data_IF_462393496599
#
_entry.id   IF_462393496599
#
_cell.length_a   1.000
_cell.length_b   1.000
_cell.length_c   1.000
_cell.angle_alpha   90.00
_cell.angle_beta   90.00
_cell.angle_gamma   90.00
#
_symmetry.space_group_name_H-M   'P 1'
#
loop_
_entity.id
_entity.type
_entity.pdbx_description
1 polymer ?
#
# COMPACT_ATOMS: atom_id res chain seq x y z
N UNK A 1 -10.19 -43.39 11.88
CA UNK A 1 -9.24 -43.09 10.82
C UNK A 1 -7.93 -42.87 11.88
N UNK A 2 -6.77 -43.52 11.32
CA UNK A 2 -6.04 -43.93 12.40
C UNK A 2 -4.95 -42.56 12.32
N UNK A 3 -4.58 -42.02 13.47
CA UNK A 3 -3.92 -40.74 13.53
C UNK A 3 -1.85 -41.51 13.29
N UNK A 4 -1.66 -40.56 12.18
CA UNK A 4 -0.40 -40.82 11.83
C UNK A 4 0.99 -40.60 13.05
N UNK A 5 1.65 -41.55 13.37
CA UNK A 5 2.58 -40.96 14.15
C UNK A 5 3.28 -39.97 14.16
N UNK A 6 4.00 -39.18 12.79
CA UNK A 6 4.33 -38.40 12.63
C UNK A 6 3.81 -37.21 12.64
N UNK A 7 2.44 -37.02 13.26
CA UNK A 7 1.42 -35.96 13.45
C UNK A 7 1.79 -35.92 15.58
N UNK A 8 2.01 -36.77 15.51
CA UNK A 8 1.64 -36.67 17.18
C UNK A 8 3.73 -36.44 18.07
N UNK A 9 4.53 -37.16 16.82
CA UNK A 9 5.55 -36.48 16.68
C UNK A 9 6.42 -34.93 17.11
N UNK A 10 5.32 -34.40 15.99
CA UNK A 10 5.08 -32.81 15.26
C UNK A 10 6.12 -32.78 14.27
N UNK A 11 6.08 -33.56 13.46
CA UNK A 11 7.10 -34.06 12.38
C UNK A 11 5.99 -33.43 11.74
N UNK A 12 4.59 -33.43 10.88
CA UNK A 12 4.12 -33.18 10.16
C UNK A 12 4.40 -31.50 9.58
N UNK A 13 4.97 -30.59 10.48
CA UNK A 13 5.43 -29.29 9.70
C UNK A 13 5.94 -29.29 8.89
N UNK A 14 7.03 -30.60 8.34
CA UNK A 14 8.20 -30.70 7.55
C UNK A 14 6.90 -31.04 6.01
N UNK A 15 6.03 -31.57 6.11
CA UNK A 15 5.63 -32.58 4.93
C UNK A 15 3.72 -31.77 4.68
N UNK A 16 3.92 -30.25 5.02
CA UNK A 16 2.95 -29.02 4.81
C UNK A 16 3.34 -28.62 3.62
N UNK A 17 3.06 -28.63 2.35
CA UNK A 17 3.29 -27.83 1.28
C UNK A 17 2.73 -26.29 1.38
N UNK A 18 3.28 -25.07 1.25
CA UNK A 18 2.70 -23.76 1.25
C UNK A 18 3.76 -23.44 -0.33
N UNK A 19 2.72 -23.14 -1.00
CA UNK A 19 2.89 -22.40 -2.46
C UNK A 19 2.45 -20.60 -1.76
N UNK A 20 3.39 -19.37 -2.11
CA UNK A 20 2.96 -18.25 -2.11
C UNK A 20 3.34 -17.27 -3.40
N UNK A 21 1.92 -16.71 -3.78
CA UNK A 21 2.23 -16.34 -4.94
C UNK A 21 2.02 -14.70 -5.22
N UNK A 22 2.27 -14.03 -5.77
CA UNK A 22 2.47 -12.42 -5.43
C UNK A 22 3.13 -12.11 -6.48
N UNK A 23 2.19 -10.61 -7.08
CA UNK A 23 3.07 -9.84 -8.01
C UNK A 23 4.23 -9.34 -7.36
N UNK A 24 4.62 -9.08 -6.24
CA UNK A 24 6.02 -8.25 -5.50
C UNK A 24 6.55 -9.37 -4.79
N UNK A 25 7.47 -9.40 -4.08
CA UNK A 25 8.06 -9.66 -3.49
C UNK A 25 8.47 -8.74 -1.94
N UNK A 26 7.98 -9.17 -0.59
CA UNK A 26 7.65 -8.33 0.52
C UNK A 26 9.18 -8.79 1.44
N UNK A 27 9.40 -8.52 2.15
CA UNK A 27 10.32 -8.94 3.13
C UNK A 27 9.68 -9.86 4.42
N UNK A 28 8.45 -9.48 3.92
CA UNK A 28 7.05 -10.15 5.54
C UNK A 28 7.52 -11.59 4.51
N UNK A 29 6.83 -11.59 3.59
CA UNK A 29 7.05 -12.72 2.49
C UNK A 29 8.11 -13.10 3.20
N UNK A 30 9.62 -13.11 2.48
CA UNK A 30 10.46 -13.87 2.77
C UNK A 30 10.87 -14.57 3.98
N UNK A 31 10.68 -13.24 5.05
CA UNK A 31 10.88 -14.07 6.69
C UNK A 31 9.72 -15.18 6.78
N UNK A 32 8.00 -15.03 6.29
CA UNK A 32 7.44 -16.47 6.21
C UNK A 32 8.21 -17.72 5.55
N UNK A 33 8.33 -17.31 4.08
CA UNK A 33 9.25 -18.59 3.73
C UNK A 33 9.67 -19.26 4.79
N UNK A 34 11.32 -18.08 5.12
CA UNK A 34 12.40 -18.48 6.12
C UNK A 34 11.74 -19.41 7.33
N UNK A 35 11.15 -18.91 7.60
CA UNK A 35 10.79 -18.64 9.40
C UNK A 35 9.42 -20.05 9.77
N UNK A 36 8.66 -20.27 8.28
CA UNK A 36 7.46 -21.23 8.37
C UNK A 36 7.25 -22.47 7.69
N UNK A 37 7.86 -21.74 6.49
CA UNK A 37 7.59 -23.12 6.08
C UNK A 37 8.99 -23.92 5.77
N UNK A 38 8.59 -24.86 6.62
CA UNK A 38 9.37 -26.12 7.10
C UNK A 38 9.35 -27.21 6.25
N UNK A 39 9.99 -27.48 5.10
CA UNK A 39 9.58 -28.62 3.85
C UNK A 39 10.79 -29.95 4.34
N UNK A 40 10.28 -30.98 4.13
CA UNK A 40 11.54 -32.61 4.39
C UNK A 40 11.98 -31.99 3.18
N UNK A 41 12.24 -31.76 2.34
CA UNK A 41 12.96 -31.85 1.16
C UNK A 41 12.50 -29.86 0.29
N UNK A 42 13.87 -29.40 0.47
CA UNK A 42 14.34 -28.34 -0.57
C UNK A 42 13.14 -27.13 -0.33
N UNK A 43 13.29 -25.86 -0.98
CA UNK A 43 12.91 -24.56 -0.99
C UNK A 43 12.86 -23.94 -2.97
N UNK A 44 11.86 -23.55 -3.33
CA UNK A 44 12.19 -23.01 -4.47
C UNK A 44 11.30 -21.52 -4.19
N UNK A 45 12.12 -20.91 -4.79
CA UNK A 45 11.79 -19.28 -5.02
C UNK A 45 12.12 -18.64 -6.42
N UNK A 46 11.03 -18.36 -7.32
CA UNK A 46 10.68 -17.92 -8.52
C UNK A 46 10.67 -16.65 -8.42
N UNK A 47 11.35 -15.23 -8.25
CA UNK A 47 11.39 -14.05 -8.62
C UNK A 47 11.85 -13.62 -10.31
N UNK A 48 10.97 -12.91 -10.65
CA UNK A 48 10.95 -11.96 -11.76
C UNK A 48 11.54 -10.83 -11.30
N UNK A 49 12.68 -10.69 -12.29
CA UNK A 49 13.03 -9.40 -12.75
C UNK A 49 12.61 -8.66 -13.46
N UNK A 50 11.96 -7.58 -12.99
CA UNK A 50 11.51 -6.62 -13.93
C UNK A 50 12.62 -5.38 -14.42
N UNK A 51 12.74 -5.25 -16.01
CA UNK A 51 13.00 -4.20 -16.68
C UNK A 51 12.52 -3.06 -15.76
N UNK A 52 12.75 -1.69 -14.97
CA UNK A 52 12.76 -0.78 -14.71
C UNK A 52 11.88 -0.16 -15.64
N UNK A 53 10.71 0.36 -15.51
CA UNK A 53 9.57 0.81 -16.08
C UNK A 53 9.48 2.62 -16.21
N UNK A 54 10.55 3.16 -15.22
CA UNK A 54 10.82 4.18 -15.46
C UNK A 54 11.11 4.84 -17.05
N UNK A 55 12.37 4.31 -17.69
CA UNK A 55 12.50 4.84 -18.91
C UNK A 55 11.20 4.42 -20.16
N UNK A 56 10.91 3.83 -19.86
CA UNK A 56 8.89 3.33 -20.20
C UNK A 56 8.15 4.16 -20.22
N UNK A 57 7.86 5.16 -19.02
CA UNK A 57 7.01 6.10 -19.12
C UNK A 57 7.49 7.29 -20.35
N UNK A 58 6.13 7.50 -20.86
CA UNK A 58 6.38 8.35 -22.32
C UNK A 58 6.29 10.04 -21.54
N UNK A 59 5.86 10.17 -20.45
CA UNK A 59 5.71 11.82 -19.96
C UNK A 59 6.89 11.84 -18.76
N UNK A 60 7.18 12.37 -19.23
CA UNK A 60 8.23 12.94 -17.45
C UNK A 60 7.10 13.39 -16.34
N UNK A 61 6.50 12.67 -15.29
CA UNK A 61 5.79 13.31 -14.56
C UNK A 61 6.73 14.05 -13.29
N UNK A 62 6.41 15.17 -13.24
CA UNK A 62 7.19 15.94 -11.92
C UNK A 62 6.50 15.36 -10.76
N UNK A 63 7.73 15.03 -10.00
CA UNK A 63 7.24 14.55 -8.71
C UNK A 63 7.92 15.87 -8.10
N UNK A 64 6.61 16.08 -7.29
CA UNK A 64 6.75 17.79 -5.99
C UNK A 64 6.28 16.99 -5.00
N UNK A 65 7.29 17.62 -3.79
CA UNK A 65 7.26 17.25 -2.44
C UNK A 65 7.28 18.18 -1.54
N UNK A 66 6.33 18.78 -0.99
CA UNK A 66 6.10 19.33 -0.22
C UNK A 66 5.94 19.48 1.46
N UNK A 67 6.30 20.26 2.18
CA UNK A 67 6.76 20.03 3.37
C UNK A 67 5.42 20.55 3.82
N UNK A 68 5.37 20.16 4.97
CA UNK A 68 4.15 20.67 5.73
C UNK A 68 4.69 20.65 7.49
N UNK A 69 4.27 21.04 8.56
CA UNK A 69 4.79 21.04 9.37
C UNK A 69 3.60 21.01 10.95
N UNK A 70 3.98 20.16 11.10
CA UNK A 70 2.79 19.54 12.71
C UNK A 70 3.78 19.73 14.19
N UNK A 71 3.39 20.48 15.11
CA UNK A 71 3.54 20.44 16.37
C UNK A 71 4.03 19.36 16.97
N UNK A 72 3.59 17.86 16.85
CA UNK A 72 3.36 16.58 17.15
C UNK A 72 3.03 15.60 16.25
N UNK A 73 3.12 14.17 16.68
CA UNK A 73 2.74 13.63 15.59
C UNK A 73 1.05 12.85 15.86
N UNK A 74 0.75 13.52 16.99
CA UNK A 74 -0.61 13.39 17.25
C UNK A 74 -1.81 14.40 16.44
N UNK A 75 -1.00 14.95 16.25
CA UNK A 75 -1.27 16.14 15.26
C UNK A 75 -1.26 16.33 13.72
N UNK A 76 -0.56 15.34 13.52
CA UNK A 76 0.02 14.99 12.44
C UNK A 76 -0.77 14.99 11.02
N UNK A 77 -2.02 14.21 11.42
CA UNK A 77 -3.49 14.38 10.67
C UNK A 77 -3.92 15.42 10.20
N UNK A 78 -4.28 16.48 11.61
CA UNK A 78 -4.94 17.39 11.29
C UNK A 78 -4.29 18.60 10.78
N UNK A 79 -2.85 18.55 10.94
CA UNK A 79 -1.83 19.64 10.45
C UNK A 79 -2.03 19.43 8.64
N UNK A 80 -1.75 18.26 8.54
CA UNK A 80 -2.13 17.69 6.79
C UNK A 80 -2.93 18.22 6.27
N UNK A 81 -3.80 17.76 6.87
CA UNK A 81 -5.46 18.15 6.34
C UNK A 81 -5.66 19.59 6.65
N UNK A 82 -5.09 20.35 7.39
CA UNK A 82 -5.17 21.92 7.07
C UNK A 82 -4.10 22.54 5.74
N UNK A 83 -3.07 21.75 5.76
CA UNK A 83 -2.21 22.09 4.73
C UNK A 83 -2.91 22.22 3.38
N UNK A 84 -3.54 20.43 3.36
CA UNK A 84 -4.38 20.07 2.34
C UNK A 84 -5.75 21.27 1.94
N UNK A 85 -6.48 21.73 2.65
CA UNK A 85 -7.52 22.74 2.85
C UNK A 85 -6.63 24.23 2.39
N UNK A 86 -5.39 24.55 2.65
CA UNK A 86 -5.44 25.83 2.55
C UNK A 86 -4.26 25.95 1.21
N UNK A 87 -3.52 24.99 0.78
CA UNK A 87 -2.45 25.09 -0.02
C UNK A 87 -2.38 24.53 -1.14
N UNK A 88 -3.04 22.86 -0.89
CA UNK A 88 -3.26 22.34 -2.01
C UNK A 88 -4.42 21.99 -3.18
N UNK A 89 -5.32 22.43 -2.54
CA UNK A 89 -7.35 22.41 -2.60
C UNK A 89 -6.87 23.44 -3.87
N UNK A 90 -6.54 24.85 -2.88
CA UNK A 90 -6.40 25.71 -4.19
C UNK A 90 -5.96 25.81 -5.05
N UNK A 91 -4.59 25.28 -5.50
CA UNK A 91 -4.38 25.01 -6.36
C UNK A 91 -4.57 23.94 -7.56
N UNK A 92 -5.53 23.03 -7.08
CA UNK A 92 -6.05 21.96 -7.62
C UNK A 92 -7.56 23.13 -8.78
N UNK A 93 -7.77 23.76 -7.45
CA UNK A 93 -9.40 24.63 -8.29
C UNK A 93 -8.52 25.77 -10.07
N UNK A 94 -7.58 26.27 -8.84
CA UNK A 94 -6.85 26.71 -9.86
C UNK A 94 -6.27 26.19 -11.32
N UNK A 95 -5.54 24.60 -11.69
CA UNK A 95 -5.35 23.69 -12.51
C UNK A 95 -6.18 23.13 -13.43
N UNK A 96 -6.18 23.74 -14.33
CA UNK A 96 -6.63 23.19 -15.73
C UNK A 96 -6.18 21.83 -16.45
N UNK A 97 -5.68 21.22 -15.53
CA UNK A 97 -4.85 20.27 -15.84
C UNK A 97 -5.70 18.99 -15.67
N UNK A 98 -7.07 18.98 -16.21
CA UNK A 98 -8.01 17.80 -15.58
C UNK A 98 -8.65 17.16 -14.25
N UNK A 99 -9.02 15.97 -14.34
CA UNK A 99 -9.40 15.07 -13.33
C UNK A 99 -8.04 14.79 -12.38
N UNK A 100 -8.06 15.64 -11.24
CA UNK A 100 -6.72 14.80 -10.06
C UNK A 100 -7.36 13.82 -9.17
N UNK A 101 -6.43 13.04 -8.96
CA UNK A 101 -6.71 11.55 -8.30
C UNK A 101 -6.09 11.78 -6.76
N UNK A 102 -6.48 12.03 -5.53
CA UNK A 102 -6.40 12.05 -4.64
C UNK A 102 -6.29 10.99 -3.95
N UNK A 103 -4.66 10.28 -3.05
CA UNK A 103 -4.38 9.08 -2.02
C UNK A 103 -4.48 9.81 -0.86
N UNK A 104 -5.25 8.70 -0.01
CA UNK A 104 -5.37 8.97 1.31
C UNK A 104 -4.54 7.75 2.09
N UNK A 105 -3.85 7.89 3.10
CA UNK A 105 -3.19 6.62 3.63
C UNK A 105 -3.97 5.82 5.31
N UNK A 106 -5.37 6.59 5.28
CA UNK A 106 -6.28 6.10 6.05
C UNK A 106 -7.45 6.12 5.26
N UNK A 107 -8.67 5.44 5.72
CA UNK A 107 -9.70 5.60 6.14
C UNK A 107 -10.45 6.64 6.42
N UNK A 108 -9.98 7.35 7.63
CA UNK A 108 -10.51 8.31 8.61
C UNK A 108 -9.90 9.48 7.93
N UNK A 109 -8.77 9.96 7.12
CA UNK A 109 -8.07 10.75 6.32
C UNK A 109 -9.39 10.80 5.01
N UNK A 110 -9.79 9.98 4.21
CA UNK A 110 -10.79 9.70 3.36
C UNK A 110 -11.98 10.39 3.45
N UNK A 111 -12.34 9.67 4.17
CA UNK A 111 -14.52 10.56 4.96
C UNK A 111 -13.71 11.89 5.09
N UNK A 112 -12.48 12.57 5.95
CA UNK A 112 -12.74 13.82 6.05
C UNK A 112 -12.46 14.71 4.71
N UNK A 113 -11.67 14.43 3.71
CA UNK A 113 -11.30 15.04 2.48
C UNK A 113 -12.70 14.43 1.64
N UNK A 114 -13.60 13.47 1.98
CA UNK A 114 -14.90 13.56 0.86
C UNK A 114 -15.70 14.69 1.83
N UNK A 115 -15.86 14.84 2.91
CA UNK A 115 -16.52 15.53 3.72
C UNK A 115 -16.32 17.45 2.95
N UNK A 116 -15.05 17.33 3.10
CA UNK A 116 -14.51 18.59 2.99
C UNK A 116 -15.00 18.99 1.39
N UNK A 117 -15.00 18.09 0.37
CA UNK A 117 -14.87 18.28 -1.30
C UNK A 117 -16.49 18.79 -1.42
N UNK A 118 -17.23 17.76 -0.19
CA UNK A 118 -18.34 17.69 -0.55
C UNK A 118 -19.15 19.40 -0.04
N UNK A 119 -18.39 19.63 1.18
CA UNK A 119 -18.68 21.39 1.73
C UNK A 119 -18.37 22.19 0.76
N UNK A 120 -17.30 22.32 -0.24
CA UNK A 120 -16.77 22.75 -1.31
C UNK A 120 -17.67 22.41 -2.61
N UNK A 121 -18.28 22.39 -2.66
CA UNK A 121 -19.56 21.53 -3.80
C UNK A 121 -18.16 21.33 -5.00
N UNK A 122 -17.72 20.06 -4.80
CA UNK A 122 -16.79 19.85 -5.83
C UNK A 122 -17.11 18.79 -6.62
N UNK A 123 -16.67 18.28 -7.68
CA UNK A 123 -17.08 17.60 -8.54
C UNK A 123 -16.40 16.74 -8.18
N UNK A 124 -16.41 15.51 -8.03
CA UNK A 124 -15.64 14.26 -7.46
C UNK A 124 -16.13 12.93 -7.36
N UNK A 125 -15.64 11.88 -7.73
CA UNK A 125 -15.17 10.57 -7.68
C UNK A 125 -15.06 10.02 -6.45
N UNK A 126 -15.43 8.99 -5.99
CA UNK A 126 -15.26 7.92 -5.09
C UNK A 126 -14.64 6.75 -5.57
N UNK A 127 -13.12 6.39 -5.35
CA UNK A 127 -12.67 5.02 -5.77
C UNK A 127 -12.12 4.35 -4.33
N UNK A 128 -13.11 3.35 -3.93
CA UNK A 128 -12.83 2.42 -3.14
C UNK A 128 -13.66 1.67 -2.62
N UNK A 129 -13.20 0.51 -2.63
CA UNK A 129 -14.20 -0.77 -1.91
C UNK A 129 -15.11 0.05 -0.66
#
# INVERSE_FOLDING_TARGET
>A
MRIRPWYLDEQARYYRQTIILSSYLTPEMNALFNGSCLNYEGKVKLATEFTGVLPKIQLEIRQVYERFDASSIGELDDARFEYFCTKVYPKIQESDEGGVLLFASSYFEYIRLSSFLKSQDASFCRIGE
#
